data_IF_498163001472
#
_entry.id   IF_498163001472
#
_cell.length_a   1.000
_cell.length_b   1.000
_cell.length_c   1.000
_cell.angle_alpha   90.00
_cell.angle_beta   90.00
_cell.angle_gamma   90.00
#
_symmetry.space_group_name_H-M   'P 1'
#
loop_
_entity.id
_entity.type
_entity.pdbx_description
1 polymer ?
#
# COMPACT_ATOMS: atom_id res chain seq x y z
N UNK A 1 -20.27 -19.38 -5.50
CA UNK A 1 -19.13 -19.16 -6.76
C UNK A 1 -17.88 -20.11 -6.42
N UNK A 2 -17.34 -20.98 -7.68
CA UNK A 2 -16.46 -21.97 -6.97
C UNK A 2 -15.10 -21.26 -7.54
N UNK A 3 -14.68 -19.98 -6.46
CA UNK A 3 -13.68 -19.24 -7.13
C UNK A 3 -12.51 -19.84 -6.00
N UNK A 4 -11.16 -19.83 -6.69
CA UNK A 4 -10.26 -20.29 -6.03
C UNK A 4 -9.92 -19.10 -4.96
N UNK A 5 -9.51 -19.37 -3.30
CA UNK A 5 -9.05 -18.40 -2.72
C UNK A 5 -7.58 -17.92 -3.07
N UNK A 6 -7.00 -18.64 -3.65
CA UNK A 6 -5.95 -17.54 -4.33
C UNK A 6 -6.56 -16.69 -5.31
N UNK A 7 -6.92 -16.73 -5.98
CA UNK A 7 -7.52 -15.80 -7.74
C UNK A 7 -8.32 -14.69 -6.54
N UNK A 8 -9.03 -14.91 -6.17
CA UNK A 8 -9.37 -13.83 -4.85
C UNK A 8 -8.96 -13.40 -4.64
N UNK A 9 -8.05 -13.59 -3.47
CA UNK A 9 -6.97 -13.26 -2.86
C UNK A 9 -6.01 -12.18 -3.54
N UNK A 10 -5.47 -12.22 -4.51
CA UNK A 10 -4.42 -11.57 -5.67
C UNK A 10 -5.26 -10.88 -6.26
N UNK A 11 -6.64 -10.89 -6.63
CA UNK A 11 -7.38 -9.73 -7.15
C UNK A 11 -7.85 -8.89 -6.10
N UNK A 12 -8.43 -9.28 -5.00
CA UNK A 12 -8.67 -7.95 -3.76
C UNK A 12 -7.28 -7.03 -3.13
N UNK A 13 -6.19 -8.04 -3.22
CA UNK A 13 -5.22 -7.37 -2.48
C UNK A 13 -4.99 -6.66 -3.19
N UNK A 14 -4.55 -6.89 -4.52
CA UNK A 14 -3.71 -5.72 -5.75
C UNK A 14 -4.60 -4.99 -5.97
N UNK A 15 -6.40 -5.10 -5.87
CA UNK A 15 -7.63 -3.96 -5.90
C UNK A 15 -7.30 -2.96 -4.40
N UNK A 16 -6.75 -3.48 -3.52
CA UNK A 16 -6.61 -2.25 -2.45
C UNK A 16 -4.99 -1.73 -2.55
N UNK A 17 -4.40 -2.41 -2.63
CA UNK A 17 -3.27 -1.90 -3.31
C UNK A 17 -2.95 -0.64 -4.42
N UNK A 18 -3.91 -1.13 -5.53
CA UNK A 18 -4.06 0.15 -5.98
C UNK A 18 -4.89 1.42 -5.91
N UNK A 19 -5.42 1.15 -5.08
CA UNK A 19 -5.82 2.38 -4.11
C UNK A 19 -4.73 2.82 -2.94
N UNK A 20 -4.14 2.30 -2.24
CA UNK A 20 -3.15 2.52 -1.19
C UNK A 20 -2.53 4.47 -1.30
N UNK A 21 -1.93 4.33 -2.83
CA UNK A 21 -1.30 5.68 -2.46
C UNK A 21 -2.62 6.95 -2.94
N UNK A 22 -3.68 6.78 -3.02
CA UNK A 22 -4.29 7.79 -3.05
C UNK A 22 -4.37 8.80 -2.35
N UNK A 23 -4.84 9.96 -2.80
CA UNK A 23 -4.62 11.40 -2.02
C UNK A 23 -5.26 11.87 -0.81
N UNK A 24 -5.71 10.41 -0.67
CA UNK A 24 -7.56 10.46 0.97
C UNK A 24 -6.80 9.10 1.30
N UNK A 25 -5.96 8.49 0.94
CA UNK A 25 -5.92 7.17 1.34
C UNK A 25 -4.32 7.32 2.61
N UNK A 26 -4.69 6.50 3.86
CA UNK A 26 -3.72 6.86 5.02
C UNK A 26 -1.93 6.43 4.44
N UNK A 27 -1.95 5.63 3.98
CA UNK A 27 -0.83 5.20 2.76
C UNK A 27 -0.49 6.71 1.87
N UNK A 28 -1.18 6.79 1.25
CA UNK A 28 -0.48 8.27 0.54
C UNK A 28 -0.73 9.63 1.23
N UNK A 29 -0.84 9.42 2.44
CA UNK A 29 -0.97 10.99 3.16
C UNK A 29 0.91 10.64 3.58
N UNK A 30 0.95 9.45 4.29
CA UNK A 30 2.37 9.03 4.15
C UNK A 30 3.56 9.30 3.82
N UNK A 31 2.98 9.06 2.67
CA UNK A 31 3.98 8.95 1.42
C UNK A 31 4.49 10.17 0.53
N UNK A 32 2.90 11.42 0.45
CA UNK A 32 2.42 12.85 0.55
C UNK A 32 4.17 13.87 1.25
N UNK A 33 3.59 13.12 2.79
CA UNK A 33 4.92 13.27 3.68
C UNK A 33 6.14 13.72 3.47
N UNK A 34 6.60 11.91 3.26
CA UNK A 34 7.71 11.85 2.95
C UNK A 34 8.73 12.22 1.58
N UNK A 35 7.86 11.89 0.36
CA UNK A 35 7.94 13.13 -1.11
C UNK A 35 8.12 14.42 -0.68
N UNK A 36 7.21 15.09 -0.10
CA UNK A 36 7.55 16.22 0.14
C UNK A 36 8.71 16.96 0.91
N UNK A 37 9.34 15.91 1.65
CA UNK A 37 10.11 16.56 2.78
C UNK A 37 11.55 16.58 1.85
N UNK A 38 11.50 15.55 0.65
CA UNK A 38 12.87 15.24 -0.41
C UNK A 38 12.52 16.32 -1.31
N UNK A 39 11.71 17.20 -2.01
CA UNK A 39 11.57 17.93 -2.82
C UNK A 39 11.03 17.76 -3.96
N UNK A 40 9.79 17.25 -3.51
CA UNK A 40 8.90 15.94 -4.64
C UNK A 40 7.60 16.20 -4.04
N UNK A 41 6.87 17.55 -3.50
CA UNK A 41 5.83 18.33 -3.62
C UNK A 41 4.92 18.39 -4.96
N UNK A 42 4.06 17.63 -4.72
CA UNK A 42 2.71 17.99 -6.17
C UNK A 42 2.86 16.55 -6.94
N UNK A 43 3.58 15.36 -6.53
CA UNK A 43 3.94 14.43 -7.36
C UNK A 43 2.47 13.31 -6.96
N UNK A 44 1.97 13.63 -6.21
CA UNK A 44 0.93 12.13 -5.11
C UNK A 44 0.32 11.88 -6.34
N UNK A 45 -0.76 12.93 -7.42
CA UNK A 45 -1.97 12.00 -8.56
C UNK A 45 -0.59 10.81 -9.60
N UNK A 46 0.74 11.10 -9.78
CA UNK A 46 1.03 10.60 -10.72
C UNK A 46 1.95 9.22 -10.11
N UNK A 47 2.15 9.27 -8.79
CA UNK A 47 2.62 8.24 -7.81
C UNK A 47 1.46 7.00 -7.57
N UNK A 48 0.57 7.77 -7.83
CA UNK A 48 -1.15 6.81 -7.46
C UNK A 48 -1.55 6.60 -8.52
N UNK A 49 -1.03 7.09 -9.44
CA UNK A 49 -1.60 6.53 -11.34
C UNK A 49 -0.42 5.39 -11.33
N UNK A 50 1.07 5.54 -11.27
CA UNK A 50 1.83 4.48 -11.86
C UNK A 50 1.48 3.55 -10.70
N UNK A 51 1.18 3.47 -9.53
CA UNK A 51 1.06 2.52 -8.68
C UNK A 51 -0.49 1.66 -8.88
N UNK A 52 -1.36 2.41 -9.09
CA UNK A 52 -2.80 1.96 -9.59
C UNK A 52 -2.79 1.05 -11.07
N UNK A 53 -1.92 1.88 -12.27
CA UNK A 53 -1.65 0.98 -13.13
C UNK A 53 -0.83 -0.41 -13.35
N UNK A 54 0.19 -0.17 -12.18
CA UNK A 54 1.31 -1.62 -12.05
C UNK A 54 0.71 -2.58 -11.04
N UNK A 55 -0.18 -2.40 -10.25
CA UNK A 55 -1.31 -3.40 -9.74
C UNK A 55 -2.53 -3.58 -10.87
N UNK A 56 -2.62 -2.75 -12.02
CA UNK A 56 -4.00 -3.37 -12.99
C UNK A 56 -3.27 -4.80 -13.75
N UNK A 57 -1.77 -3.82 -14.17
CA UNK A 57 -1.30 -4.96 -15.05
C UNK A 57 -1.03 -6.57 -14.25
N UNK A 58 -0.70 -6.04 -13.20
CA UNK A 58 -0.59 -7.41 -12.49
C UNK A 58 -1.65 -8.65 -11.56
N UNK A 59 -2.57 -7.83 -11.60
CA UNK A 59 -4.27 -8.40 -11.14
C UNK A 59 -4.90 -9.08 -12.37
N UNK A 60 -4.67 -8.44 -12.77
CA UNK A 60 -5.22 -8.70 -14.26
C UNK A 60 -4.28 -10.08 -15.21
N UNK A 61 -2.86 -9.77 -15.14
CA UNK A 61 -2.22 -10.89 -15.57
C UNK A 61 -2.26 -11.97 -14.46
N UNK A 62 -2.66 -11.75 -13.42
CA UNK A 62 -2.63 -12.78 -12.76
C UNK A 62 -4.18 -13.63 -12.65
N UNK A 63 -5.18 -12.74 -12.74
CA UNK A 63 -6.78 -13.13 -13.32
C UNK A 63 -6.50 -14.25 -14.75
N UNK A 64 -5.53 -13.86 -15.58
CA UNK A 64 -5.88 -14.08 -16.76
C UNK A 64 -4.72 -16.02 -16.53
N UNK A 65 -3.83 -15.32 -15.76
CA UNK A 65 -3.03 -17.11 -15.50
C UNK A 65 -3.49 -17.83 -14.74
N UNK A 66 -3.97 -17.80 -13.85
CA UNK A 66 -4.74 -18.72 -12.88
C UNK A 66 -6.49 -18.89 -13.21
N UNK A 67 -6.52 -19.06 -14.58
CA UNK A 67 -8.07 -19.33 -14.81
C UNK A 67 -9.40 -18.66 -14.89
N UNK A 68 -9.06 -17.11 -14.34
CA UNK A 68 -9.89 -15.83 -14.06
C UNK A 68 -11.24 -16.13 -15.35
N UNK A 69 -10.50 -16.26 -16.63
CA UNK A 69 -11.16 -16.44 -18.25
C UNK A 69 -12.43 -17.83 -18.40
N UNK A 70 -12.30 -18.76 -17.17
CA UNK A 70 -13.22 -19.63 -17.00
C UNK A 70 -14.23 -18.90 -16.09
N UNK A 71 -14.08 -18.20 -15.20
CA UNK A 71 -15.31 -17.51 -14.49
C UNK A 71 -16.17 -16.68 -15.48
N UNK A 72 -15.54 -16.16 -16.35
CA UNK A 72 -16.46 -15.47 -17.52
C UNK A 72 -17.32 -16.30 -17.88
N UNK A 73 -17.01 -17.70 -18.59
CA UNK A 73 -17.75 -18.71 -19.19
C UNK A 73 -18.50 -19.17 -18.80
N UNK A 74 -18.66 -19.47 -16.91
CA UNK A 74 -19.83 -19.98 -16.03
C UNK A 74 -20.78 -19.51 -15.85
N UNK A 75 -21.81 -19.48 -16.37
CA UNK A 75 -23.47 -19.25 -15.69
C UNK A 75 -23.88 -19.71 -14.69
N UNK A 76 -23.38 -19.93 -13.65
CA UNK A 76 -23.59 -20.43 -12.44
C UNK A 76 -24.46 -19.43 -11.83
N UNK A 77 -25.61 -19.70 -11.86
CA UNK A 77 -27.04 -18.83 -11.11
C UNK A 77 -26.46 -18.58 -9.78
N UNK A 78 -25.80 -17.33 -9.18
CA UNK A 78 -25.94 -17.31 -7.71
C UNK A 78 -27.24 -17.47 -7.02
N UNK A 79 -27.52 -18.33 -6.37
CA UNK A 79 -28.96 -18.51 -5.01
C UNK A 79 -28.09 -17.52 -4.48
N UNK A 80 -28.22 -15.87 -4.35
CA UNK A 80 -27.98 -15.30 -3.11
C UNK A 80 -28.69 -16.15 -2.41
N UNK A 81 -27.90 -16.65 -0.93
CA UNK A 81 -28.20 -16.21 0.30
C UNK A 81 -28.91 -15.40 0.57
N UNK A 82 -30.82 -15.60 0.95
CA UNK A 82 -31.31 -14.26 1.50
C UNK A 82 -30.56 -13.79 2.67
N UNK A 83 -29.39 -12.84 2.61
CA UNK A 83 -28.84 -12.54 3.65
C UNK A 83 -29.94 -11.66 4.46
N UNK A 84 -30.86 -11.10 4.72
CA UNK A 84 -31.71 -10.27 5.44
C UNK A 84 -30.72 -9.12 5.67
N UNK A 85 -30.51 -8.51 4.77
CA UNK A 85 -30.14 -7.08 4.39
C UNK A 85 -30.47 -6.12 5.70
N UNK A 86 -30.33 -6.05 6.77
CA UNK A 86 -30.47 -5.19 7.90
C UNK A 86 -31.32 -3.70 7.37
N UNK A 87 -32.19 -3.16 7.20
CA UNK A 87 -32.40 -1.79 6.94
C UNK A 87 -31.47 -0.74 7.58
N UNK A 88 -31.28 0.40 6.72
CA UNK A 88 -30.41 1.76 7.18
C UNK A 88 -30.91 1.79 8.33
N UNK A 89 -30.24 2.00 9.40
CA UNK A 89 -30.61 2.44 10.72
C UNK A 89 -30.12 4.38 10.75
N UNK A 90 -30.47 5.01 12.04
CA UNK A 90 -30.17 6.24 11.90
C UNK A 90 -28.74 6.51 11.77
N UNK A 91 -27.70 5.36 12.72
CA UNK A 91 -26.18 5.43 13.08
C UNK A 91 -25.71 5.21 11.80
N UNK A 92 -26.58 4.28 10.84
CA UNK A 92 -25.19 4.37 9.59
C UNK A 92 -25.58 5.35 9.05
N UNK A 93 -26.88 5.85 8.64
CA UNK A 93 -26.81 7.03 7.96
C UNK A 93 -26.03 7.94 8.01
N UNK A 94 -25.39 8.58 9.57
CA UNK A 94 -25.18 9.69 9.67
C UNK A 94 -23.46 9.40 10.14
N UNK A 95 -23.27 8.28 10.07
CA UNK A 95 -21.57 7.45 9.41
C UNK A 95 -21.54 8.29 8.17
N UNK A 96 -22.46 7.68 7.24
CA UNK A 96 -22.11 7.79 6.04
C UNK A 96 -21.88 8.93 5.12
N UNK A 97 -22.96 9.67 6.00
CA UNK A 97 -22.91 12.03 5.75
C UNK A 97 -21.79 12.17 6.82
N UNK A 98 -21.17 11.62 7.78
CA UNK A 98 -19.87 12.12 8.31
C UNK A 98 -18.54 11.73 7.07
N UNK A 99 -18.46 10.42 6.56
CA UNK A 99 -17.66 10.01 5.57
C UNK A 99 -17.51 10.55 4.16
N UNK A 100 -18.96 10.91 3.87
CA UNK A 100 -18.82 11.74 2.46
C UNK A 100 -18.59 13.28 2.74
N UNK A 101 -18.57 13.58 3.97
CA UNK A 101 -18.32 14.95 4.36
C UNK A 101 -16.83 14.89 4.26
N UNK A 102 -15.82 14.18 4.79
CA UNK A 102 -14.66 14.44 4.81
C UNK A 102 -14.45 14.11 4.02
N UNK A 103 -15.04 13.04 3.08
CA UNK A 103 -14.27 12.90 1.35
C UNK A 103 -14.23 14.36 0.71
N UNK A 104 -15.96 14.69 0.75
CA UNK A 104 -16.01 16.32 0.21
C UNK A 104 -15.03 17.24 0.54
N UNK A 105 -14.63 17.55 2.09
CA UNK A 105 -13.81 18.01 2.75
C UNK A 105 -12.25 17.97 1.65
N UNK A 106 -11.77 16.83 1.90
CA UNK A 106 -10.48 16.82 1.55
C UNK A 106 -9.88 17.44 0.19
N UNK A 107 -11.24 16.12 -0.65
CA UNK A 107 -10.79 16.46 -2.47
C UNK A 107 -11.42 17.78 -2.76
N UNK A 108 -12.11 18.59 -2.58
CA UNK A 108 -12.58 19.60 -2.69
C UNK A 108 -11.94 20.96 -2.36
N UNK A 109 -11.99 20.93 -0.74
CA UNK A 109 -11.35 22.29 0.34
C UNK A 109 -9.84 21.81 0.82
N UNK A 110 -9.04 20.88 0.63
CA UNK A 110 -7.74 20.81 0.79
C UNK A 110 -7.63 20.37 2.04
N UNK A 111 -8.66 20.09 2.69
CA UNK A 111 -8.02 19.81 4.35
C UNK A 111 -7.32 18.40 4.47
N UNK A 112 -6.92 18.83 5.70
CA UNK A 112 -5.59 17.19 6.41
C UNK A 112 -6.45 16.23 6.53
N UNK A 113 -6.36 15.17 5.46
CA UNK A 113 -7.08 13.62 6.31
C UNK A 113 -6.98 13.64 7.46
N UNK A 114 -5.86 13.45 8.25
CA UNK A 114 -5.69 13.04 9.42
C UNK A 114 -6.79 14.04 10.53
N UNK A 115 -6.88 15.63 10.35
CA UNK A 115 -7.32 16.42 10.92
C UNK A 115 -8.99 16.18 10.67
N UNK A 116 -9.39 16.32 9.73
CA UNK A 116 -10.86 15.71 9.26
C UNK A 116 -10.80 14.38 9.71
N UNK A 117 -10.28 13.08 9.50
CA UNK A 117 -10.71 12.20 10.16
C UNK A 117 -11.01 12.27 11.56
N UNK A 118 -9.90 12.99 12.52
CA UNK A 118 -10.22 13.16 14.07
C UNK A 118 -11.48 14.25 14.01
N UNK A 119 -11.56 14.77 13.28
CA UNK A 119 -12.89 15.72 13.46
C UNK A 119 -14.34 14.97 13.10
N UNK A 120 -14.04 14.01 12.36
CA UNK A 120 -15.70 13.19 11.93
C UNK A 120 -15.61 12.05 12.96
N UNK A 121 -14.49 11.45 13.83
CA UNK A 121 -14.08 10.52 14.92
C UNK A 121 -15.30 11.39 16.32
N UNK A 122 -15.48 12.89 16.17
CA UNK A 122 -15.89 13.85 17.58
C UNK A 122 -17.35 13.62 16.86
N UNK A 123 -17.24 14.06 15.89
CA UNK A 123 -19.03 14.53 15.49
C UNK A 123 -19.63 12.85 15.89
N UNK A 124 -19.03 11.39 15.30
CA UNK A 124 -19.82 10.38 15.27
C UNK A 124 -19.54 9.80 17.06
N UNK A 125 -18.82 10.44 17.75
CA UNK A 125 -18.80 10.27 19.10
C UNK A 125 -19.83 11.32 19.82
N UNK A 126 -19.83 12.59 19.45
CA UNK A 126 -21.30 13.30 20.28
C UNK A 126 -22.50 12.56 19.84
N UNK A 127 -22.48 12.46 18.58
CA UNK A 127 -23.87 11.93 17.81
C UNK A 127 -24.23 10.46 18.30
N UNK A 128 -23.34 9.90 19.71
CA UNK A 128 -23.47 8.30 19.53
C UNK A 128 -24.01 7.69 18.42
N UNK A 129 -23.31 7.63 17.39
CA UNK A 129 -23.17 6.95 16.13
C UNK A 129 -22.44 5.54 16.50
N UNK A 130 -21.72 5.70 17.16
CA UNK A 130 -20.63 4.11 17.59
C UNK A 130 -20.29 3.98 18.89
N UNK A 131 -20.21 2.83 19.23
CA UNK A 131 -19.71 2.52 20.53
C UNK A 131 -17.78 3.19 20.59
N UNK A 132 -17.76 4.57 21.89
CA UNK A 132 -16.41 5.16 21.71
C UNK A 132 -15.30 4.21 22.87
N UNK A 133 -15.94 3.13 23.25
CA UNK A 133 -14.75 2.12 23.59
C UNK A 133 -14.09 1.34 22.76
N UNK A 134 -15.16 0.73 22.36
CA UNK A 134 -15.40 -0.39 20.73
C UNK A 134 -14.63 0.07 19.63
N UNK A 135 -14.51 1.37 19.64
CA UNK A 135 -13.86 2.40 18.31
C UNK A 135 -12.50 2.64 19.02
N UNK A 136 -12.01 2.54 19.92
CA UNK A 136 -10.72 3.00 20.51
C UNK A 136 -9.96 1.75 20.47
N UNK A 137 -10.16 0.62 21.09
CA UNK A 137 -10.06 -0.72 20.91
C UNK A 137 -9.74 -1.39 19.09
N UNK A 138 -10.66 -0.75 19.03
CA UNK A 138 -10.06 -1.40 17.42
C UNK A 138 -8.99 -0.05 16.55
N UNK A 139 -8.92 0.37 16.98
CA UNK A 139 -7.83 1.46 16.86
C UNK A 139 -5.85 0.78 16.24
N UNK A 140 -5.56 0.69 14.88
CA UNK A 140 -4.21 -0.05 14.70
C UNK A 140 -3.32 0.30 15.89
N UNK A 141 -3.24 0.38 16.84
CA UNK A 141 -2.45 0.91 17.63
C UNK A 141 -0.68 0.38 17.80
N UNK A 142 -0.28 -0.74 17.59
CA UNK A 142 0.83 -1.56 16.74
C UNK A 142 1.27 -0.25 15.58
N UNK A 143 0.49 -0.37 14.65
CA UNK A 143 0.66 0.43 13.40
C UNK A 143 1.41 1.66 13.59
N UNK A 144 0.39 2.35 14.54
CA UNK A 144 0.54 4.19 15.26
C UNK A 144 2.51 4.03 16.14
N UNK A 145 2.41 3.28 16.74
CA UNK A 145 3.83 2.60 17.74
C UNK A 145 4.92 2.49 16.70
N UNK A 146 4.48 1.84 16.01
CA UNK A 146 5.97 1.21 15.02
C UNK A 146 5.67 2.51 13.43
N UNK A 147 5.26 3.36 13.32
CA UNK A 147 5.28 4.35 12.52
C UNK A 147 6.18 5.28 13.45
N UNK A 148 5.76 6.09 14.63
CA UNK A 148 6.16 6.66 15.37
C UNK A 148 7.70 6.34 15.89
N UNK A 149 7.46 5.56 16.01
CA UNK A 149 9.30 4.53 16.28
C UNK A 149 10.29 4.62 15.25
N UNK A 150 9.74 4.44 13.99
CA UNK A 150 10.55 4.26 12.96
C UNK A 150 11.02 5.65 12.64
N UNK A 151 9.75 6.78 12.65
CA UNK A 151 10.28 8.28 12.67
C UNK A 151 11.34 8.56 13.17
N UNK A 152 11.40 8.21 14.66
CA UNK A 152 12.01 8.90 15.74
C UNK A 152 13.59 7.69 15.14
N UNK A 153 13.24 6.74 14.66
CA UNK A 153 15.01 6.21 14.32
C UNK A 153 15.48 6.76 13.13
N UNK A 154 14.32 7.46 12.03
CA UNK A 154 15.08 7.97 10.99
C UNK A 154 15.59 9.36 11.26
N UNK A 155 14.71 10.12 11.81
CA UNK A 155 15.34 11.29 12.31
C UNK A 155 16.83 11.11 13.38
N UNK A 156 17.69 9.98 13.65
CA UNK A 156 18.53 9.66 14.17
C UNK A 156 19.53 9.19 13.43
N UNK A 157 18.98 8.65 12.22
CA UNK A 157 19.90 8.52 11.00
C UNK A 157 20.45 9.53 10.33
N UNK A 158 19.24 10.67 10.49
CA UNK A 158 19.68 12.18 9.83
C UNK A 158 20.51 12.58 10.22
N UNK A 159 20.31 12.57 11.64
CA UNK A 159 21.72 13.74 12.82
C UNK A 159 23.05 12.58 12.84
N UNK A 160 23.09 11.40 12.83
CA UNK A 160 24.22 10.76 12.71
C UNK A 160 24.98 10.38 11.15
N UNK A 161 24.45 11.17 10.23
CA UNK A 161 25.01 10.89 8.77
C UNK A 161 24.43 9.21 8.37
N UNK A 162 23.90 8.56 9.29
CA UNK A 162 23.60 7.40 8.95
C UNK A 162 23.17 6.67 7.69
N UNK A 163 21.80 8.01 6.89
CA UNK A 163 21.35 8.03 5.94
C UNK A 163 22.40 8.17 4.84
N UNK A 164 23.49 9.06 4.39
CA UNK A 164 24.82 9.18 4.05
C UNK A 164 25.45 7.96 4.02
N UNK A 165 26.01 7.28 4.84
CA UNK A 165 26.44 5.69 4.79
C UNK A 165 25.62 4.64 4.10
N UNK A 166 23.78 4.25 4.52
CA UNK A 166 23.05 3.58 3.75
C UNK A 166 22.92 4.29 2.03
N UNK A 167 22.96 4.96 1.47
CA UNK A 167 23.12 5.68 0.35
C UNK A 167 23.82 5.26 -0.15
N UNK A 168 25.46 5.18 0.62
CA UNK A 168 26.68 4.93 -0.13
C UNK A 168 27.04 3.80 -0.09
N UNK A 169 26.35 2.51 0.55
CA UNK A 169 26.08 1.37 0.60
C UNK A 169 25.28 0.82 -0.53
N UNK A 170 24.47 1.62 -0.69
CA UNK A 170 23.66 1.49 -1.99
C UNK A 170 24.36 1.66 -3.40
N UNK A 171 24.84 2.94 -3.59
CA UNK A 171 25.40 3.22 -4.13
C UNK A 171 26.76 2.60 -4.90
N UNK A 172 27.46 1.83 -4.30
CA UNK A 172 28.77 0.82 -4.51
C UNK A 172 28.34 -0.45 -5.65
N UNK A 173 26.65 -0.83 -5.13
CA UNK A 173 26.41 -1.95 -5.63
C UNK A 173 25.07 -1.23 -7.21
N UNK A 174 25.22 -0.14 -7.38
CA UNK A 174 24.72 0.09 -8.34
C UNK A 174 25.39 1.73 -9.28
N UNK A 175 24.56 1.61 -10.95
CA UNK A 175 24.85 2.76 -11.32
C UNK A 175 23.84 3.54 -11.57
N UNK A 176 23.52 4.62 -12.31
CA UNK A 176 22.24 5.27 -12.85
C UNK A 176 21.87 4.14 -13.33
N UNK A 177 22.57 3.77 -14.33
CA UNK A 177 21.19 2.55 -15.40
C UNK A 177 20.67 1.02 -14.82
N UNK A 178 21.35 0.66 -13.56
CA UNK A 178 21.13 -0.29 -12.70
C UNK A 178 20.00 -0.02 -11.29
N UNK A 179 20.68 1.33 -10.91
CA UNK A 179 19.74 1.88 -9.87
C UNK A 179 18.28 0.98 -9.73
N UNK A 180 17.46 1.36 -10.44
CA UNK A 180 16.08 1.35 -10.76
C UNK A 180 15.52 -0.08 -10.22
N UNK A 181 16.28 -1.30 -11.11
CA UNK A 181 15.44 -2.93 -11.14
C UNK A 181 16.56 -2.86 -9.56
N UNK A 182 17.51 -2.45 -9.12
CA UNK A 182 18.26 -3.08 -7.52
C UNK A 182 17.29 -2.43 -6.41
N UNK A 183 16.67 -1.00 -7.00
CA UNK A 183 15.82 -0.62 -5.81
C UNK A 183 14.62 -1.55 -5.47
N UNK A 184 14.12 -1.64 -6.69
CA UNK A 184 12.69 -2.14 -6.97
C UNK A 184 12.87 -3.63 -6.33
N UNK A 185 13.61 -4.53 -6.77
CA UNK A 185 14.22 -6.02 -5.53
C UNK A 185 14.38 -5.63 -4.73
N UNK A 186 15.74 -4.73 -3.98
CA UNK A 186 15.31 -4.85 -2.72
C UNK A 186 14.51 -3.87 -1.65
N UNK A 187 14.16 -3.07 -2.22
CA UNK A 187 12.55 -2.78 -1.39
C UNK A 187 11.54 -3.94 -1.38
N UNK A 188 11.04 -4.84 -2.87
CA UNK A 188 10.23 -4.91 -2.99
C UNK A 188 10.47 -6.52 -2.25
N UNK A 189 11.73 -7.16 -1.97
CA UNK A 189 12.07 -8.45 -1.11
C UNK A 189 12.36 -7.88 0.46
N UNK A 190 12.04 -6.24 0.74
CA UNK A 190 12.21 -5.96 2.54
C UNK A 190 10.43 -6.16 2.24
N UNK A 191 9.96 -5.37 1.74
CA UNK A 191 8.22 -5.20 1.90
C UNK A 191 8.13 -6.67 2.08
N UNK A 192 8.19 -7.84 1.55
CA UNK A 192 7.72 -9.23 1.27
C UNK A 192 7.60 -9.70 2.94
N UNK A 193 7.95 -8.88 3.45
CA UNK A 193 8.07 -9.47 5.06
C UNK A 193 7.54 -8.24 6.63
N UNK A 194 7.90 -7.45 5.31
CA UNK A 194 8.27 -5.58 6.62
C UNK A 194 6.34 -4.94 5.75
N UNK A 195 6.26 -4.12 6.70
CA UNK A 195 5.11 -2.99 6.18
C UNK A 195 6.11 -2.03 5.20
N UNK A 196 5.33 -2.06 3.98
CA UNK A 196 5.89 -1.11 3.49
C UNK A 196 5.75 0.05 3.80
N UNK A 197 4.52 0.93 3.85
CA UNK A 197 4.00 1.88 4.35
C UNK A 197 4.47 2.81 5.66
N UNK A 198 4.80 1.87 6.29
CA UNK A 198 5.16 1.71 8.24
C UNK A 198 6.40 1.91 8.35
N UNK A 199 7.21 1.18 7.45
CA UNK A 199 8.39 0.56 7.89
C UNK A 199 9.67 0.88 6.20
N UNK A 200 9.11 0.38 5.51
CA UNK A 200 10.49 0.28 4.13
C UNK A 200 10.54 1.92 3.62
N UNK A 201 9.05 2.60 3.36
CA UNK A 201 8.86 3.71 2.73
C UNK A 201 9.68 4.86 3.34
N UNK A 202 9.46 4.71 4.85
CA UNK A 202 10.20 5.90 5.77
C UNK A 202 11.61 5.80 5.80
N UNK A 203 12.01 4.58 5.75
CA UNK A 203 13.66 4.26 6.06
C UNK A 203 14.15 4.35 4.38
N UNK A 204 13.27 4.40 3.36
CA UNK A 204 14.25 4.32 2.26
C UNK A 204 14.14 5.48 1.18
N UNK A 205 12.75 6.26 1.45
CA UNK A 205 12.38 7.64 0.90
C UNK A 205 13.73 8.86 0.89
N UNK A 206 13.99 8.95 2.40
CA UNK A 206 14.87 9.85 2.75
C UNK A 206 16.08 9.70 1.89
N UNK A 207 16.11 8.49 2.03
CA UNK A 207 17.58 8.34 1.52
C UNK A 207 17.93 9.01 -0.19
N UNK A 208 16.87 9.23 -0.71
CA UNK A 208 16.99 9.50 -2.12
C UNK A 208 17.75 10.39 -2.53
N UNK A 209 17.85 12.00 -1.99
CA UNK A 209 18.30 12.97 -2.04
C UNK A 209 20.47 12.47 -2.04
N UNK A 210 20.47 12.09 -1.14
CA UNK A 210 21.94 11.35 -0.82
C UNK A 210 22.69 10.19 -2.12
N UNK A 211 21.44 9.51 -2.54
CA UNK A 211 21.53 8.28 -3.41
C UNK A 211 21.67 9.20 -4.82
N UNK A 212 20.88 10.11 -5.65
CA UNK A 212 20.94 10.83 -6.35
C UNK A 212 22.38 11.36 -6.35
N UNK A 213 22.79 12.06 -5.55
CA UNK A 213 23.80 13.08 -5.50
C UNK A 213 25.19 12.20 -5.90
N UNK A 214 24.92 10.85 -5.31
CA UNK A 214 26.31 10.13 -5.25
C UNK A 214 26.42 9.36 -6.37
N UNK A 215 25.38 9.02 -7.07
CA UNK A 215 25.26 8.34 -8.58
C UNK A 215 24.97 9.36 -10.07
N UNK A 216 24.75 10.72 -9.72
CA UNK A 216 24.88 11.94 -10.65
C UNK A 216 23.48 11.99 -11.55
N UNK A 217 22.30 11.63 -10.46
CA UNK A 217 21.02 11.19 -10.97
C UNK A 217 20.74 12.40 -10.70
N UNK A 218 19.87 12.84 -11.80
CA UNK A 218 18.75 14.04 -11.77
C UNK A 218 17.51 14.02 -11.50
N UNK A 219 17.01 12.76 -12.01
CA UNK A 219 15.26 12.17 -12.13
C UNK A 219 15.23 11.28 -10.54
N UNK A 220 15.06 12.49 -9.61
CA UNK A 220 14.66 11.75 -8.14
C UNK A 220 12.97 11.26 -8.11
N UNK A 221 12.64 11.57 -9.21
CA UNK A 221 11.28 11.31 -9.12
C UNK A 221 11.08 9.78 -9.57
N UNK A 222 11.94 9.20 -10.23
CA UNK A 222 11.75 7.92 -11.29
C UNK A 222 12.37 6.99 -9.81
N UNK A 223 13.50 7.43 -9.04
CA UNK A 223 13.82 6.59 -7.76
C UNK A 223 12.25 6.77 -6.97
N UNK A 224 12.05 7.81 -6.28
CA UNK A 224 11.20 7.61 -5.61
C UNK A 224 9.58 6.69 -6.33
N UNK A 225 9.51 7.04 -6.91
CA UNK A 225 8.07 5.77 -7.75
C UNK A 225 8.72 4.58 -7.76
N UNK A 226 9.84 4.16 -8.27
CA UNK A 226 10.15 2.76 -8.03
C UNK A 226 10.14 2.44 -6.56
N UNK A 227 10.53 3.18 -6.04
CA UNK A 227 10.96 2.47 -4.49
C UNK A 227 8.81 2.25 -3.95
N UNK A 228 8.09 3.30 -4.26
CA UNK A 228 6.39 3.36 -3.87
C UNK A 228 6.17 2.02 -4.77
N UNK A 229 5.82 1.85 -5.85
CA UNK A 229 5.82 1.09 -6.79
C UNK A 229 6.16 -0.40 -6.16
N UNK A 230 7.34 -0.75 -6.39
CA UNK A 230 7.92 -1.84 -6.10
C UNK A 230 7.71 -2.82 -4.64
N UNK A 231 7.51 -1.42 -4.01
CA UNK A 231 7.13 -1.87 -2.37
C UNK A 231 5.61 -2.70 -2.34
N UNK A 232 4.94 -1.78 -2.79
CA UNK A 232 3.00 -2.26 -2.89
C UNK A 232 3.07 -3.33 -3.70
N UNK A 233 3.79 -3.74 -4.91
CA UNK A 233 3.28 -4.88 -5.73
C UNK A 233 4.03 -6.07 -4.59
N UNK A 234 4.67 -6.03 -3.92
CA UNK A 234 5.01 -7.45 -3.25
C UNK A 234 4.19 -7.47 -2.10
N UNK A 235 3.35 -6.40 -1.33
CA UNK A 235 2.89 -5.88 -0.54
C UNK A 235 1.10 -6.97 -0.19
N UNK A 236 1.02 -8.01 -0.98
CA UNK A 236 0.22 -9.22 -0.99
C UNK A 236 0.72 -10.35 -0.62
N UNK A 237 1.87 -10.49 -0.42
CA UNK A 237 2.38 -11.29 0.90
C UNK A 237 2.21 -11.65 1.62
N UNK A 238 1.60 -12.64 3.11
CA UNK A 238 1.38 -13.16 3.64
C UNK A 238 1.97 -12.92 4.98
N UNK A 239 3.29 -12.17 4.74
CA UNK A 239 4.17 -11.82 5.66
C UNK A 239 4.08 -10.37 6.12
N UNK A 240 3.04 -9.67 5.24
CA UNK A 240 2.79 -8.18 4.92
C UNK A 240 1.12 -8.21 5.41
N UNK A 241 1.07 -6.73 5.30
CA UNK A 241 -0.67 -6.74 6.17
C UNK A 241 -1.83 -7.05 5.28
N UNK A 242 -1.48 -7.33 3.99
CA UNK A 242 -2.75 -7.24 3.26
C UNK A 242 -2.63 -8.96 2.86
N UNK A 243 -1.95 -9.65 2.60
CA UNK A 243 -1.95 -11.23 2.26
C UNK A 243 -2.21 -11.86 3.95
N UNK A 244 -1.69 -11.46 5.08
CA UNK A 244 -1.82 -11.75 6.12
C UNK A 244 -3.60 -11.86 6.51
N UNK A 245 -4.16 -10.61 6.21
CA UNK A 245 -5.60 -10.63 6.00
C UNK A 245 -6.56 -11.33 5.42
N UNK A 246 -5.72 -11.69 3.99
CA UNK A 246 -6.51 -12.39 3.16
C UNK A 246 -6.54 -13.62 3.50
N UNK A 247 -5.45 -14.61 4.33
CA UNK A 247 -5.12 -15.65 5.20
C UNK A 247 -6.50 -15.73 6.14
N UNK A 248 -6.32 -14.80 6.88
CA UNK A 248 -6.93 -14.70 8.49
C UNK A 248 -8.66 -14.88 7.96
N UNK A 249 -8.62 -14.24 6.50
CA UNK A 249 -10.63 -14.06 6.17
C UNK A 249 -10.71 -15.68 5.33
N UNK A 250 -10.12 -16.32 5.11
CA UNK A 250 -10.40 -17.47 4.95
C UNK A 250 -11.67 -17.99 5.63
N UNK A 251 -12.67 -18.62 4.90
CA UNK A 251 -14.23 -19.51 5.56
C UNK A 251 -13.56 -20.95 5.89
N UNK A 252 -14.51 -21.62 7.09
CA UNK A 252 -14.02 -22.48 7.54
C UNK A 252 -14.03 -23.49 6.34
N UNK A 253 -13.26 -24.78 6.33
CA UNK A 253 -13.14 -25.86 5.56
C UNK A 253 -12.12 -25.63 4.70
N UNK A 254 -11.18 -24.29 4.30
CA UNK A 254 -10.28 -23.97 3.61
C UNK A 254 -8.54 -24.33 3.93
N UNK A 255 -7.81 -24.85 3.06
CA UNK A 255 -6.57 -25.08 3.45
C UNK A 255 -5.60 -23.70 3.71
N UNK A 256 -6.00 -22.96 4.99
CA UNK A 256 -4.90 -21.93 5.09
C UNK A 256 -3.32 -21.67 4.76
N UNK A 257 -2.84 -23.20 4.81
CA UNK A 257 -1.50 -23.25 4.71
C UNK A 257 -1.15 -23.27 3.60
N UNK A 258 -2.12 -23.65 2.68
CA UNK A 258 -1.87 -23.88 1.18
C UNK A 258 -1.77 -22.53 0.77
N UNK A 259 -2.97 -21.41 1.10
CA UNK A 259 -3.09 -20.06 0.59
C UNK A 259 -2.09 -19.34 1.23
N UNK A 260 -1.34 -19.51 1.93
CA UNK A 260 -0.21 -18.85 2.76
C UNK A 260 0.84 -19.29 1.96
N UNK A 261 1.39 -20.23 1.71
CA UNK A 261 2.78 -20.89 0.95
C UNK A 261 2.40 -19.77 -1.14
N UNK A 262 1.26 -20.02 -1.08
CA UNK A 262 0.79 -19.59 -2.47
C UNK A 262 0.87 -17.99 -2.27
N UNK A 263 0.49 -17.44 -2.00
CA UNK A 263 0.39 -15.94 -1.55
C UNK A 263 2.27 -15.61 -1.29
N UNK A 264 2.91 -16.38 -0.81
CA UNK A 264 4.45 -16.35 -0.43
C UNK A 264 4.86 -16.34 -1.57
N UNK A 265 4.65 -17.32 -2.16
CA UNK A 265 5.10 -18.14 -3.94
C UNK A 265 4.83 -16.40 -4.66
N UNK A 266 3.76 -16.32 -4.77
CA UNK A 266 3.36 -15.00 -5.43
C UNK A 266 4.09 -13.28 -4.80
N UNK A 267 4.02 -13.21 -3.85
CA UNK A 267 4.94 -12.30 -3.19
C UNK A 267 6.53 -12.08 -3.52
N UNK A 268 7.17 -13.38 -3.14
CA UNK A 268 8.31 -13.28 -3.70
C UNK A 268 8.62 -12.99 -5.37
N UNK A 269 7.78 -13.60 -6.40
CA UNK A 269 7.40 -13.33 -7.31
C UNK A 269 7.47 -12.30 -7.93
N UNK A 270 6.29 -11.09 -7.15
CA UNK A 270 6.45 -10.06 -7.07
C UNK A 270 7.87 -9.31 -7.07
N UNK A 271 8.57 -9.58 -6.19
CA UNK A 271 9.95 -8.89 -6.21
C UNK A 271 10.63 -8.61 -7.42
N UNK A 272 10.70 -9.74 -8.51
CA UNK A 272 11.14 -9.90 -9.64
C UNK A 272 10.29 -8.99 -10.71
N UNK A 273 8.61 -9.13 -10.63
CA UNK A 273 8.38 -8.87 -12.06
C UNK A 273 7.71 -7.83 -11.45
N UNK A 274 8.48 -6.84 -9.75
CA UNK A 274 8.06 -5.29 -9.88
C UNK A 274 9.19 -4.91 -10.41
N UNK A 275 10.40 -5.39 -10.08
CA UNK A 275 11.47 -4.74 -10.42
C UNK A 275 11.67 -4.66 -12.07
N UNK A 276 11.24 -5.79 -13.26
CA UNK A 276 10.90 -5.27 -14.57
C UNK A 276 10.29 -4.25 -14.72
N UNK A 277 8.61 -4.12 -14.24
CA UNK A 277 7.68 -3.19 -14.16
C UNK A 277 9.02 -2.05 -14.03
N UNK A 278 8.98 -1.56 -12.98
CA UNK A 278 9.77 -0.23 -12.39
C UNK A 278 10.95 0.30 -13.67
N UNK A 279 11.88 -1.15 -14.24
CA UNK A 279 12.73 -0.80 -14.99
C UNK A 279 11.97 -0.26 -16.75
N UNK A 280 11.03 -1.16 -16.75
CA UNK A 280 10.60 -0.39 -18.23
C UNK A 280 9.92 1.10 -17.70
N UNK A 281 9.14 1.44 -17.07
CA UNK A 281 8.32 2.44 -16.53
C UNK A 281 9.18 3.76 -16.77
N UNK A 282 10.08 3.30 -15.44
CA UNK A 282 11.02 4.05 -14.90
C UNK A 282 12.92 4.85 -15.07
N UNK A 283 12.38 5.42 -16.25
CA UNK A 283 13.92 5.66 -16.66
C UNK A 283 14.78 6.77 -15.81
N UNK A 284 15.66 6.40 -15.27
CA UNK A 284 16.56 7.43 -14.72
C UNK A 284 17.99 7.72 -15.49
N UNK A 285 17.71 9.11 -15.73
CA UNK A 285 18.63 10.03 -16.72
C UNK A 285 19.60 11.12 -16.15
#
# INVERSE_FOLDING_TARGET
MNISPFLMAIMVGNGVQAGALSPIAPTGVIVKGLMNDIGLAGMERETWLYNAAAHAVVAFGGYFLFGGLSLLRRQERYKATEETIEPLNKNHVVTLVTIGLLILGVVFFGLNVGLAAFAGFVILTLLRAADQEEAIKKVPWSTIVMVCGVTVLISLMEKTSGMDLFAAFIARFSTAETIVPLLAGTVGLISAYSSTSAVVLPVFLPTIPSLAAKLGITSTAAIAMTMNVSGHLVDVSPLSTIGALCVASLPPGYNGRRLFNQLLGWGLSMTVIGAVICWLLFKVS
#
